data_IF_141745267902
#
_entry.id   IF_141745267902
#
_cell.length_a   1.000
_cell.length_b   1.000
_cell.length_c   1.000
_cell.angle_alpha   90.00
_cell.angle_beta   90.00
_cell.angle_gamma   90.00
#
_symmetry.space_group_name_H-M   'P 1'
#
loop_
_entity.id
_entity.type
_entity.pdbx_description
1 polymer ?
#
# COMPACT_ATOMS: atom_id res chain seq x y z
N UNK A 1 1.16 60.39 -5.93
CA UNK A 1 0.81 59.94 -7.35
C UNK A 1 0.38 58.86 -7.17
N UNK A 2 -1.17 59.46 -7.67
CA UNK A 2 -2.24 57.95 -7.53
C UNK A 2 -2.12 57.47 -9.01
N UNK A 3 -2.33 56.53 -9.11
CA UNK A 3 -2.49 55.50 -10.09
C UNK A 3 -3.78 55.35 -10.15
N UNK A 4 -5.11 55.47 -10.62
CA UNK A 4 -6.38 55.27 -10.99
C UNK A 4 -6.58 53.59 -11.53
N UNK A 5 -7.28 52.68 -11.14
CA UNK A 5 -7.31 51.76 -11.84
C UNK A 5 -9.12 51.73 -12.34
N UNK A 6 -9.40 51.50 -13.88
CA UNK A 6 -10.33 51.55 -14.21
C UNK A 6 -11.81 50.66 -14.16
N UNK A 7 -12.94 50.73 -13.29
CA UNK A 7 -13.80 50.03 -13.28
C UNK A 7 -14.28 49.19 -14.48
N UNK A 8 -14.13 48.08 -14.73
CA UNK A 8 -15.50 47.53 -16.06
C UNK A 8 -16.56 47.62 -15.89
N UNK A 9 -17.37 47.97 -16.31
CA UNK A 9 -19.04 47.69 -16.18
C UNK A 9 -19.57 46.46 -16.36
N UNK A 10 -19.67 45.80 -15.80
CA UNK A 10 -20.84 44.28 -16.39
C UNK A 10 -21.86 44.65 -17.15
N UNK A 11 -22.08 44.18 -18.70
CA UNK A 11 -23.38 44.37 -18.92
C UNK A 11 -24.16 43.80 -18.95
N UNK A 12 -25.42 43.47 -18.33
CA UNK A 12 -26.36 42.44 -17.92
C UNK A 12 -26.89 41.95 -19.57
N UNK A 13 -26.55 41.01 -20.04
CA UNK A 13 -27.81 39.81 -21.51
C UNK A 13 -28.48 39.44 -20.67
N UNK A 14 -29.76 39.99 -21.39
CA UNK A 14 -31.41 39.49 -20.93
C UNK A 14 -31.40 38.30 -21.48
N UNK A 15 -31.74 36.80 -20.69
CA UNK A 15 -32.27 35.66 -21.20
C UNK A 15 -33.47 35.62 -22.68
N UNK A 16 -33.04 35.26 -23.54
CA UNK A 16 -33.77 34.71 -24.72
C UNK A 16 -34.35 33.70 -24.47
N UNK A 17 -35.91 33.94 -24.82
CA UNK A 17 -37.12 33.24 -25.03
C UNK A 17 -36.94 31.72 -25.77
N UNK A 18 -36.85 30.93 -24.78
CA UNK A 18 -37.27 29.16 -25.00
C UNK A 18 -38.67 28.97 -25.76
N UNK A 19 -38.06 28.62 -26.69
CA UNK A 19 -39.44 28.15 -27.61
C UNK A 19 -39.78 26.93 -27.14
N UNK A 20 -41.00 26.43 -26.42
CA UNK A 20 -41.54 25.45 -26.02
C UNK A 20 -41.65 24.45 -27.44
N UNK A 21 -40.97 23.31 -27.50
CA UNK A 21 -41.32 22.79 -28.61
C UNK A 21 -42.39 21.17 -27.82
N UNK A 22 -43.15 21.82 -28.33
CA UNK A 22 -44.90 20.41 -28.33
C UNK A 22 -44.09 19.07 -28.12
N UNK A 23 -44.39 18.13 -27.28
CA UNK A 23 -44.14 16.89 -27.34
C UNK A 23 -44.56 15.94 -28.80
N UNK A 24 -43.83 15.48 -29.31
CA UNK A 24 -44.31 14.70 -31.03
C UNK A 24 -45.31 13.54 -30.36
N UNK A 25 -46.68 13.06 -30.69
CA UNK A 25 -47.42 12.01 -30.52
C UNK A 25 -46.51 10.52 -30.79
N UNK A 26 -45.90 9.70 -29.91
CA UNK A 26 -45.18 9.19 -29.77
C UNK A 26 -46.49 7.81 -29.42
N UNK A 27 -46.83 6.89 -30.96
CA UNK A 27 -47.85 5.98 -30.89
C UNK A 27 -47.92 5.02 -30.21
N UNK A 28 -46.92 5.11 -28.32
CA UNK A 28 -46.58 3.80 -27.95
C UNK A 28 -47.80 4.03 -26.97
N UNK A 29 -48.67 4.88 -26.81
CA UNK A 29 -49.95 4.78 -25.48
C UNK A 29 -50.84 3.70 -25.44
N UNK A 30 -50.99 2.77 -26.34
CA UNK A 30 -51.73 1.70 -26.21
C UNK A 30 -50.89 0.23 -25.39
N UNK A 31 -49.77 0.24 -25.60
CA UNK A 31 -49.26 -0.92 -24.91
C UNK A 31 -49.10 -0.98 -23.71
N UNK A 32 -49.53 0.19 -22.61
CA UNK A 32 -49.68 0.18 -21.25
C UNK A 32 -51.27 -0.31 -20.35
N UNK A 33 -52.20 -0.46 -21.12
CA UNK A 33 -53.29 -0.75 -20.73
C UNK A 33 -53.62 -2.31 -20.13
N UNK A 34 -52.72 -3.17 -21.07
CA UNK A 34 -52.81 -4.33 -20.63
C UNK A 34 -52.42 -5.08 -19.08
N UNK A 35 -51.58 -3.97 -18.26
CA UNK A 35 -50.90 -4.63 -17.44
C UNK A 35 -51.32 -3.83 -15.99
N UNK A 36 -51.78 -4.53 -15.36
CA UNK A 36 -52.76 -4.52 -13.99
C UNK A 36 -51.83 -2.99 -13.31
N UNK A 37 -52.57 -2.72 -12.49
CA UNK A 37 -52.14 -1.57 -11.85
C UNK A 37 -50.98 -2.21 -10.93
N UNK A 38 -49.99 -1.33 -10.75
CA UNK A 38 -48.94 -1.40 -9.92
C UNK A 38 -49.56 -1.92 -7.97
N UNK A 39 -49.63 -2.67 -7.65
CA UNK A 39 -50.00 -3.24 -6.51
C UNK A 39 -48.74 -1.85 -5.59
N UNK A 40 -49.73 -1.10 -5.00
CA UNK A 40 -48.66 0.03 -4.44
C UNK A 40 -48.06 -0.63 -3.19
N UNK A 41 -48.80 -1.54 -2.47
CA UNK A 41 -48.07 -2.34 -0.86
C UNK A 41 -46.48 -3.09 -1.22
N UNK A 42 -47.09 -4.09 -2.72
CA UNK A 42 -45.38 -4.07 -3.19
C UNK A 42 -44.48 -3.34 -3.84
N UNK A 43 -45.26 -2.31 -4.43
CA UNK A 43 -43.75 -1.14 -4.55
C UNK A 43 -43.14 -0.83 -3.51
N UNK A 44 -44.24 -0.50 -2.44
CA UNK A 44 -43.49 0.57 -1.27
C UNK A 44 -42.46 -0.97 -0.41
N UNK A 45 -42.94 -2.09 -0.29
CA UNK A 45 -42.17 -3.42 -0.34
C UNK A 45 -40.61 -3.33 -0.55
N UNK A 46 -40.90 -3.43 -2.08
CA UNK A 46 -39.87 -3.32 -2.68
C UNK A 46 -38.99 -2.40 -2.32
N UNK A 47 -39.37 -1.14 -2.37
CA UNK A 47 -38.49 0.39 -1.83
C UNK A 47 -37.87 0.29 -0.60
N UNK A 48 -38.60 -0.82 -0.02
CA UNK A 48 -38.13 -0.56 1.82
C UNK A 48 -37.06 -1.74 1.49
N UNK A 49 -37.07 -2.93 0.64
CA UNK A 49 -35.86 -3.72 0.27
C UNK A 49 -34.73 -2.89 -0.52
N UNK A 50 -35.14 -2.33 -1.28
CA UNK A 50 -33.84 -1.53 -1.86
C UNK A 50 -33.24 -0.95 -1.16
N UNK A 51 -34.16 -0.11 -0.11
CA UNK A 51 -33.65 0.95 0.62
C UNK A 51 -32.37 0.08 1.51
N UNK A 52 -33.29 -0.81 2.23
CA UNK A 52 -32.24 -1.60 3.02
C UNK A 52 -30.89 -2.51 2.50
N UNK A 53 -30.94 -2.53 1.19
CA UNK A 53 -30.20 -3.23 0.49
C UNK A 53 -29.03 -2.19 0.26
N UNK A 54 -29.48 -1.04 -0.19
CA UNK A 54 -28.56 0.38 -0.39
C UNK A 54 -27.35 0.43 0.89
N UNK A 55 -28.31 -0.42 2.20
CA UNK A 55 -27.57 1.05 3.62
C UNK A 55 -26.88 -0.93 3.92
N UNK A 56 -26.97 -1.83 3.88
CA UNK A 56 -26.06 -2.52 3.89
C UNK A 56 -25.09 -3.16 3.54
N UNK A 57 -24.10 -2.64 4.54
CA UNK A 57 -23.10 -2.86 3.36
C UNK A 57 -22.12 -4.83 3.55
N UNK A 58 -21.91 -5.24 2.08
CA UNK A 58 -21.55 -6.77 2.10
C UNK A 58 -20.55 -7.22 2.95
N UNK A 59 -21.40 -8.47 3.69
CA UNK A 59 -20.44 -9.08 4.80
C UNK A 59 -19.10 -9.16 4.27
N UNK A 60 -18.03 -8.91 4.56
CA UNK A 60 -16.53 -9.07 4.17
C UNK A 60 -16.33 -11.13 4.67
N UNK A 61 -15.47 -11.06 3.78
CA UNK A 61 -15.23 -13.17 3.79
C UNK A 61 -14.43 -13.38 4.47
N UNK A 62 -13.96 -14.55 5.32
CA UNK A 62 -13.54 -14.87 6.13
C UNK A 62 -11.67 -14.73 5.44
N UNK A 63 -11.05 -14.40 6.99
CA UNK A 63 -9.64 -13.94 6.63
C UNK A 63 -8.26 -14.61 6.03
N UNK A 64 -8.36 -14.84 4.95
CA UNK A 64 -6.91 -15.82 4.49
C UNK A 64 -5.49 -15.01 4.47
N UNK A 65 -5.07 -16.00 6.01
CA UNK A 65 -3.77 -15.25 5.79
C UNK A 65 -2.72 -15.67 5.67
N UNK A 66 -2.74 -16.49 4.68
CA UNK A 66 -1.25 -16.30 3.37
C UNK A 66 -1.28 -15.17 2.41
N UNK A 67 -2.39 -14.02 2.66
CA UNK A 67 -2.68 -12.98 1.70
C UNK A 67 -2.77 -11.55 3.21
N UNK A 68 -1.53 -10.47 2.37
CA UNK A 68 -1.32 -9.46 3.65
C UNK A 68 -1.29 -8.05 2.96
N UNK A 69 -2.08 -7.20 3.45
CA UNK A 69 -1.94 -5.74 2.81
C UNK A 69 -0.92 -5.07 4.18
N UNK A 70 0.11 -5.07 3.70
CA UNK A 70 1.33 -3.69 4.95
C UNK A 70 1.08 -2.50 4.51
N UNK A 71 0.08 -2.10 5.38
CA UNK A 71 -0.89 -0.63 5.65
C UNK A 71 0.22 0.52 6.41
N UNK A 72 0.53 1.76 5.76
CA UNK A 72 0.84 2.76 5.76
C UNK A 72 -0.38 3.62 6.42
N UNK A 73 -0.05 4.76 7.03
CA UNK A 73 -1.09 5.82 7.62
C UNK A 73 -0.84 7.00 6.99
N UNK A 74 0.24 7.27 7.03
CA UNK A 74 0.48 8.74 6.33
C UNK A 74 0.54 8.59 4.82
N UNK A 75 0.12 9.77 4.11
CA UNK A 75 -0.42 9.96 2.92
C UNK A 75 -0.95 8.43 2.23
N UNK A 76 -1.46 7.33 2.74
CA UNK A 76 -2.13 6.78 2.56
C UNK A 76 -3.82 6.25 2.84
N UNK A 77 -4.05 6.55 4.50
CA UNK A 77 -5.16 6.65 4.55
C UNK A 77 -5.31 8.22 4.99
N UNK A 78 -4.35 8.79 5.76
CA UNK A 78 -5.04 10.33 6.21
C UNK A 78 -3.75 11.21 5.51
N UNK A 79 -3.90 12.58 4.92
CA UNK A 79 -3.47 13.20 4.40
C UNK A 79 -2.25 13.73 4.84
N UNK A 80 -1.18 14.09 4.37
CA UNK A 80 0.12 14.00 4.63
C UNK A 80 -0.52 15.96 5.02
N UNK A 81 0.36 16.11 6.44
CA UNK A 81 0.12 17.17 7.02
C UNK A 81 -1.40 17.77 7.55
N UNK A 82 -2.58 16.54 7.41
CA UNK A 82 -3.82 17.08 8.14
C UNK A 82 -3.87 16.82 9.55
N UNK A 83 -2.80 15.95 10.51
CA UNK A 83 -2.05 16.14 11.74
C UNK A 83 -1.34 17.12 11.61
N UNK A 84 -0.69 17.40 13.16
CA UNK A 84 0.14 17.81 13.25
C UNK A 84 1.64 16.75 13.99
N UNK A 85 2.49 16.82 13.69
CA UNK A 85 3.85 16.28 13.45
C UNK A 85 4.80 16.83 14.66
N UNK A 86 5.62 15.91 15.23
CA UNK A 86 7.05 16.37 15.41
C UNK A 86 7.93 15.47 15.05
N UNK A 87 8.92 15.74 14.50
CA UNK A 87 10.53 15.08 14.15
C UNK A 87 11.02 14.92 15.22
N UNK A 88 10.92 13.67 15.94
CA UNK A 88 11.94 12.78 17.06
C UNK A 88 12.66 11.77 15.97
N UNK A 89 14.07 11.57 16.48
CA UNK A 89 14.97 11.22 15.61
C UNK A 89 14.98 10.97 13.81
N UNK A 90 14.43 11.87 13.47
CA UNK A 90 14.00 11.97 12.02
C UNK A 90 13.08 11.23 11.65
N UNK A 91 12.09 10.87 12.44
CA UNK A 91 10.85 10.34 12.32
C UNK A 91 9.47 11.31 12.77
N UNK A 92 8.22 11.50 11.36
CA UNK A 92 7.34 12.48 11.91
C UNK A 92 6.45 11.76 12.94
N UNK A 93 6.27 11.55 13.72
CA UNK A 93 5.83 11.09 14.74
C UNK A 93 4.18 12.41 15.08
N UNK A 94 2.84 11.89 15.24
CA UNK A 94 1.95 13.03 15.75
C UNK A 94 1.77 13.46 16.71
N UNK A 95 1.66 14.36 17.02
CA UNK A 95 1.67 15.60 18.36
C UNK A 95 0.89 14.55 19.51
N UNK A 96 -0.29 14.43 18.77
CA UNK A 96 -1.39 13.75 19.66
C UNK A 96 -1.26 12.05 19.70
N UNK A 97 -1.91 11.73 20.55
CA UNK A 97 -1.46 10.14 21.54
C UNK A 97 -2.78 9.49 20.74
N UNK A 98 -3.64 9.87 20.13
CA UNK A 98 -4.95 9.24 19.60
C UNK A 98 -5.35 10.12 18.21
N UNK A 99 -6.00 9.59 17.17
CA UNK A 99 -6.36 9.36 15.65
C UNK A 99 -7.84 9.40 15.94
N UNK A 100 -8.68 10.39 15.12
CA UNK A 100 -10.11 10.53 15.27
C UNK A 100 -10.62 9.75 13.62
N UNK A 101 -11.69 9.54 13.53
CA UNK A 101 -12.02 9.11 12.31
C UNK A 101 -12.13 10.17 10.79
N UNK A 102 -12.60 11.12 11.94
CA UNK A 102 -12.75 12.71 10.71
C UNK A 102 -11.43 13.09 10.40
N UNK A 103 -10.32 12.61 10.95
CA UNK A 103 -9.12 12.46 10.37
C UNK A 103 -8.52 12.01 9.28
N UNK A 104 -9.22 10.63 8.87
CA UNK A 104 -9.22 10.16 7.72
C UNK A 104 -9.74 10.39 6.10
N UNK A 105 -9.33 10.05 5.23
CA UNK A 105 -10.19 10.17 4.20
C UNK A 105 -11.06 9.00 3.80
N UNK A 106 -12.01 9.15 4.08
CA UNK A 106 -13.32 8.55 3.71
C UNK A 106 -12.85 7.56 2.93
N UNK A 107 -13.18 7.99 1.57
CA UNK A 107 -12.69 7.37 -0.12
C UNK A 107 -11.72 6.18 0.51
N UNK A 108 -10.36 7.00 1.31
CA UNK A 108 -9.44 5.65 1.45
C UNK A 108 -9.53 4.52 2.35
N UNK A 109 -10.41 4.67 3.32
CA UNK A 109 -11.01 4.07 3.72
C UNK A 109 -11.60 2.74 3.28
N UNK A 110 -12.61 3.40 2.34
CA UNK A 110 -13.50 2.40 1.61
C UNK A 110 -12.85 1.78 0.86
N UNK A 111 -11.97 2.18 0.20
CA UNK A 111 -11.03 1.54 -0.48
C UNK A 111 -9.74 0.08 -0.17
N UNK A 112 -9.32 0.16 1.12
CA UNK A 112 -8.90 -0.62 2.33
C UNK A 112 -9.72 -1.87 2.37
N UNK A 113 -11.01 -1.43 2.53
CA UNK A 113 -12.21 -2.23 2.96
C UNK A 113 -12.78 -2.78 1.36
N UNK A 114 -12.74 -2.49 0.89
CA UNK A 114 -12.70 -2.96 -0.69
C UNK A 114 -11.88 -3.90 -1.26
N UNK A 115 -10.48 -2.98 -1.18
CA UNK A 115 -9.43 -4.49 -0.88
C UNK A 115 -9.76 -6.02 -0.70
N UNK A 116 -10.06 -5.63 1.41
CA UNK A 116 -10.15 -6.60 2.17
C UNK A 116 -11.40 -7.77 1.51
N UNK A 117 -12.85 -6.68 1.02
CA UNK A 117 -13.81 -7.29 0.40
C UNK A 117 -13.65 -8.48 -0.61
N UNK A 118 -12.54 -8.10 -1.88
CA UNK A 118 -12.42 -8.49 -2.75
C UNK A 118 -10.77 -9.91 -2.60
N UNK A 119 -10.62 -9.64 -1.90
CA UNK A 119 -8.89 -10.26 -1.56
C UNK A 119 -8.88 -11.71 -0.15
N UNK A 120 -9.91 -11.20 1.09
CA UNK A 120 -9.73 -11.58 2.02
C UNK A 120 -8.77 -11.16 2.86
N UNK A 121 -7.73 -10.28 2.39
CA UNK A 121 -6.53 -10.33 2.54
C UNK A 121 -6.10 -10.10 4.01
N UNK A 122 -5.59 -10.12 5.48
CA UNK A 122 -5.43 -9.45 6.30
C UNK A 122 -4.56 -8.18 6.75
N UNK A 123 -4.45 -7.38 7.59
CA UNK A 123 -4.14 -6.20 7.37
C UNK A 123 -2.80 -6.33 8.59
N UNK A 124 -1.71 -5.80 8.33
CA UNK A 124 -0.51 -5.40 9.00
C UNK A 124 -0.03 -4.09 8.88
N UNK A 125 0.13 -3.20 10.33
CA UNK A 125 0.28 -2.30 10.19
C UNK A 125 1.98 -1.90 10.23
N UNK A 126 2.38 -1.51 9.16
CA UNK A 126 3.38 -0.74 8.61
C UNK A 126 3.77 0.62 8.62
N UNK A 127 2.96 1.81 9.45
CA UNK A 127 3.53 2.89 9.87
C UNK A 127 4.37 2.98 11.00
N UNK A 128 5.23 4.73 10.66
CA UNK A 128 5.58 4.61 12.05
C UNK A 128 4.83 4.77 13.19
N UNK A 129 3.11 5.30 13.34
CA UNK A 129 2.16 5.34 13.72
C UNK A 129 2.07 4.01 14.94
N UNK A 130 2.29 3.09 14.28
CA UNK A 130 2.68 1.79 15.28
C UNK A 130 3.50 1.44 16.37
N UNK A 131 4.40 2.64 16.41
CA UNK A 131 5.23 2.65 17.98
C UNK A 131 4.64 2.56 19.05
N UNK A 132 3.81 3.34 19.10
CA UNK A 132 2.48 3.79 20.44
C UNK A 132 1.34 2.57 20.46
N UNK A 133 1.19 2.20 21.71
CA UNK A 133 -0.32 1.63 22.02
C UNK A 133 -1.40 2.25 21.25
N UNK A 134 -1.45 3.34 22.04
CA UNK A 134 -2.46 4.58 22.01
C UNK A 134 -3.03 4.58 20.60
N UNK A 135 -1.65 5.22 19.67
CA UNK A 135 -2.34 5.00 18.26
C UNK A 135 -3.25 3.78 17.61
N UNK A 136 -2.12 3.10 17.95
CA UNK A 136 -2.37 1.31 17.10
C UNK A 136 -3.53 1.19 17.88
N UNK A 137 -4.41 1.58 18.83
CA UNK A 137 -5.77 1.21 19.65
C UNK A 137 -6.57 1.97 18.64
N UNK A 138 -5.88 3.60 18.37
CA UNK A 138 -6.87 4.06 18.04
C UNK A 138 -7.18 4.02 16.44
N UNK A 139 -6.15 3.99 15.49
CA UNK A 139 -6.37 3.21 14.36
C UNK A 139 -6.88 1.90 14.15
N UNK A 140 -7.13 1.02 14.86
CA UNK A 140 -7.84 -0.06 15.11
C UNK A 140 -9.43 0.26 15.34
N UNK A 141 -9.82 0.89 16.30
CA UNK A 141 -11.18 1.79 16.27
C UNK A 141 -11.37 2.19 14.94
N UNK A 142 -10.96 3.29 14.65
CA UNK A 142 -11.19 3.81 13.47
C UNK A 142 -11.99 2.62 12.25
N UNK A 143 -10.66 1.73 11.98
CA UNK A 143 -10.94 0.87 11.21
C UNK A 143 -12.09 0.03 11.20
N UNK A 144 -12.64 -0.42 12.66
CA UNK A 144 -13.67 -1.49 12.90
C UNK A 144 -14.60 -0.52 12.96
N UNK A 145 -14.79 0.93 12.97
CA UNK A 145 -15.71 1.40 12.39
C UNK A 145 -16.25 1.88 11.22
N UNK A 146 -15.66 1.39 10.15
CA UNK A 146 -15.44 1.32 8.72
C UNK A 146 -15.87 0.07 8.61
N UNK A 147 -16.26 -1.19 9.20
CA UNK A 147 -16.23 -2.32 9.27
C UNK A 147 -14.85 -2.69 8.10
N UNK A 148 -14.24 -2.47 8.63
CA UNK A 148 -12.72 -3.49 8.27
C UNK A 148 -12.22 -3.46 9.40
N UNK A 149 -11.76 -4.79 9.11
CA UNK A 149 -11.02 -5.46 10.24
C UNK A 149 -9.77 -5.04 11.27
N UNK A 150 -9.75 -5.51 12.10
CA UNK A 150 -8.43 -5.00 12.91
C UNK A 150 -7.00 -5.66 12.24
N UNK A 151 -6.24 -4.51 12.37
CA UNK A 151 -4.76 -4.90 12.22
C UNK A 151 -4.28 -6.31 12.85
N UNK A 152 -3.84 -7.61 12.08
CA UNK A 152 -3.37 -9.19 12.72
C UNK A 152 -2.43 -8.89 13.43
N UNK A 153 -1.32 -7.46 13.01
CA UNK A 153 0.10 -7.74 13.48
C UNK A 153 0.65 -6.15 13.20
N UNK A 154 1.68 -6.04 13.17
CA UNK A 154 2.50 -4.78 12.99
C UNK A 154 4.20 -5.50 12.27
N UNK A 155 4.82 -4.89 11.50
CA UNK A 155 5.98 -4.39 11.34
C UNK A 155 7.12 -4.45 12.76
N UNK A 156 8.28 -4.79 12.50
CA UNK A 156 9.23 -4.53 13.69
C UNK A 156 9.73 -3.23 13.05
N UNK A 157 10.10 -2.23 14.20
CA UNK A 157 10.69 -0.92 14.33
C UNK A 157 12.56 -1.15 13.81
N UNK A 158 12.89 -0.62 12.78
CA UNK A 158 13.94 -0.58 12.80
C UNK A 158 14.72 0.76 12.57
N UNK A 159 15.99 1.45 12.79
CA UNK A 159 16.66 2.40 12.80
C UNK A 159 17.11 2.93 10.74
N UNK A 160 17.04 3.72 10.34
CA UNK A 160 17.88 4.11 9.14
C UNK A 160 19.14 4.06 9.61
N UNK A 161 19.99 3.12 8.25
CA UNK A 161 21.68 3.28 7.67
C UNK A 161 22.23 4.74 8.14
N UNK A 162 22.93 5.18 9.20
CA UNK A 162 23.03 6.27 8.99
C UNK A 162 24.03 7.07 7.62
N UNK A 163 24.51 6.09 6.79
CA UNK A 163 25.12 6.59 5.61
C UNK A 163 24.60 6.81 4.99
N UNK A 164 23.09 5.96 4.86
CA UNK A 164 22.04 6.50 3.59
C UNK A 164 21.05 7.74 4.39
N UNK A 165 21.08 7.60 5.64
CA UNK A 165 19.87 8.96 6.04
C UNK A 165 20.96 10.61 5.62
N UNK A 166 22.22 10.40 5.73
CA UNK A 166 23.13 11.65 5.92
C UNK A 166 22.78 12.42 4.08
N UNK A 167 22.62 11.17 3.17
CA UNK A 167 22.50 11.68 1.73
C UNK A 167 21.36 11.05 1.36
N UNK A 168 20.65 10.30 1.51
CA UNK A 168 19.40 10.19 0.54
C UNK A 168 18.23 9.94 2.11
N UNK A 169 17.30 11.03 2.61
CA UNK A 169 16.55 10.78 4.05
C UNK A 169 15.12 9.84 3.21
N UNK A 170 14.86 10.15 2.36
CA UNK A 170 13.67 9.53 1.44
C UNK A 170 14.30 7.80 1.32
N UNK A 171 15.51 7.77 0.88
CA UNK A 171 16.20 6.15 -0.03
C UNK A 171 16.08 5.27 1.25
N UNK A 172 16.70 6.32 2.59
CA UNK A 172 16.84 5.81 3.97
C UNK A 172 15.50 5.06 4.11
N UNK A 173 14.67 5.62 4.17
CA UNK A 173 12.96 5.38 4.63
C UNK A 173 12.69 4.29 3.49
N UNK A 174 12.55 4.45 2.34
CA UNK A 174 12.42 3.47 1.36
C UNK A 174 13.03 1.95 2.05
N UNK A 175 14.39 1.86 2.43
CA UNK A 175 15.85 0.80 2.59
C UNK A 175 14.90 0.21 3.70
N UNK A 176 14.72 1.43 4.80
CA UNK A 176 14.14 0.54 6.24
C UNK A 176 12.82 -0.17 5.91
N UNK A 177 12.01 0.51 5.45
CA UNK A 177 10.42 0.24 5.26
C UNK A 177 10.51 -1.56 4.44
N UNK A 178 11.51 -1.23 3.80
CA UNK A 178 11.56 -3.12 2.98
C UNK A 178 12.18 -3.74 3.99
N UNK A 179 13.12 -3.33 4.82
CA UNK A 179 14.15 -4.14 6.12
C UNK A 179 12.91 -5.02 7.14
N UNK A 180 11.79 -3.86 7.11
CA UNK A 180 11.13 -3.98 8.23
C UNK A 180 9.77 -5.36 8.13
N UNK A 181 9.13 -4.79 6.19
CA UNK A 181 8.62 -6.04 5.74
C UNK A 181 9.06 -7.02 5.55
N UNK A 182 10.65 -6.82 5.14
CA UNK A 182 11.17 -8.55 4.71
C UNK A 182 11.64 -9.23 5.91
N UNK A 183 11.57 -8.61 7.19
CA UNK A 183 11.73 -9.19 8.56
C UNK A 183 10.64 -9.84 8.49
N UNK A 184 9.68 -9.08 8.51
CA UNK A 184 7.70 -9.82 9.05
C UNK A 184 8.18 -11.08 8.14
N UNK A 185 8.51 -10.76 6.48
CA UNK A 185 7.35 -12.10 6.16
C UNK A 185 8.74 -12.91 6.68
N UNK A 186 9.83 -12.88 6.78
CA UNK A 186 10.46 -14.14 6.96
C UNK A 186 10.31 -14.87 8.25
N UNK A 187 9.35 -14.11 9.01
CA UNK A 187 9.07 -14.94 10.24
C UNK A 187 7.37 -15.37 10.04
N UNK A 188 7.26 -15.23 9.41
CA UNK A 188 5.96 -15.52 8.30
C UNK A 188 5.54 -16.41 7.26
N UNK A 189 6.40 -17.28 7.29
CA UNK A 189 6.67 -18.64 5.97
C UNK A 189 4.90 -18.70 4.97
N UNK A 190 3.81 -18.49 5.65
CA UNK A 190 2.57 -18.91 5.30
C UNK A 190 2.31 -18.04 4.38
N UNK A 191 2.53 -16.74 4.57
CA UNK A 191 2.29 -15.58 3.43
C UNK A 191 3.07 -15.98 2.19
N UNK A 192 2.08 -16.05 1.20
CA UNK A 192 2.49 -16.23 -0.29
C UNK A 192 1.77 -15.28 -0.86
N UNK A 193 1.02 -14.30 -0.69
CA UNK A 193 0.85 -13.32 -1.43
C UNK A 193 0.78 -11.87 -0.61
N UNK A 194 1.30 -10.58 -0.98
CA UNK A 194 1.39 -9.57 -0.19
C UNK A 194 1.33 -8.04 -1.39
N UNK A 195 1.02 -7.06 -0.80
CA UNK A 195 0.92 -6.16 -0.68
C UNK A 195 1.50 -4.71 0.22
N UNK A 196 2.46 -4.11 -0.28
CA UNK A 196 2.36 -2.98 0.22
C UNK A 196 1.75 -1.31 -0.18
N UNK A 197 1.27 -0.64 0.34
CA UNK A 197 0.44 0.49 0.17
C UNK A 197 1.25 2.00 1.16
N UNK A 198 1.76 2.51 0.46
CA UNK A 198 2.52 3.07 1.17
C UNK A 198 2.90 4.88 0.12
N UNK A 199 3.20 5.86 0.42
CA UNK A 199 3.55 7.01 -0.21
C UNK A 199 4.91 7.04 -0.24
N UNK A 200 5.83 6.22 -0.30
CA UNK A 200 7.08 5.91 -0.16
C UNK A 200 6.94 5.67 -1.64
N UNK A 201 7.99 5.86 -2.84
CA UNK A 201 8.14 5.62 -4.02
C UNK A 201 9.31 4.62 -4.32
N UNK A 202 8.79 3.19 -3.82
CA UNK A 202 10.02 2.09 -3.99
C UNK A 202 10.37 1.90 -5.39
N UNK A 203 9.75 2.42 -6.71
CA UNK A 203 10.01 2.23 -8.00
C UNK A 203 11.57 3.46 -8.28
N UNK A 204 11.11 4.44 -7.45
CA UNK A 204 12.29 5.66 -7.85
C UNK A 204 13.27 4.77 -6.97
N UNK A 205 13.54 4.60 -5.76
CA UNK A 205 14.29 4.16 -4.78
C UNK A 205 15.33 3.14 -5.40
N UNK A 206 14.70 2.23 -6.42
CA UNK A 206 15.02 1.20 -7.13
C UNK A 206 15.70 1.56 -8.04
N UNK A 207 15.58 2.80 -8.69
CA UNK A 207 16.28 3.63 -9.69
C UNK A 207 17.43 4.10 -9.15
N UNK A 208 17.34 4.52 -8.11
CA UNK A 208 19.03 5.30 -7.89
C UNK A 208 19.80 4.11 -7.17
N UNK A 209 19.32 3.14 -6.30
CA UNK A 209 20.20 1.98 -5.68
C UNK A 209 19.25 0.61 -5.72
N UNK A 210 19.62 -0.24 -6.59
CA UNK A 210 19.11 -1.43 -6.42
C UNK A 210 19.22 -2.26 -5.27
N UNK A 211 19.75 -1.72 -4.47
CA UNK A 211 20.39 -3.00 -2.64
C UNK A 211 18.78 -2.94 -2.25
N UNK A 212 18.17 -3.67 -2.01
CA UNK A 212 16.82 -3.38 -0.43
C UNK A 212 15.81 -3.42 -1.74
N UNK A 213 15.48 -3.00 -2.36
CA UNK A 213 14.15 -2.39 -2.55
C UNK A 213 13.35 -3.09 -3.96
N UNK A 214 14.01 -4.22 -5.06
CA UNK A 214 14.04 -4.33 -6.01
C UNK A 214 12.28 -5.02 -5.93
N UNK A 215 12.58 -6.00 -5.06
CA UNK A 215 10.91 -6.64 -4.60
C UNK A 215 9.94 -5.85 -4.11
N UNK A 216 10.34 -5.09 -3.52
CA UNK A 216 9.36 -4.27 -3.25
C UNK A 216 9.15 -3.10 -4.15
N UNK A 217 9.05 -2.77 -4.90
CA UNK A 217 8.77 -2.39 -6.34
C UNK A 217 7.25 -2.61 -7.06
N UNK A 218 7.82 -4.20 -7.26
CA UNK A 218 6.50 -4.93 -7.41
C UNK A 218 5.85 -4.89 -6.95
N UNK A 219 5.75 -5.27 -5.91
CA UNK A 219 4.32 -5.22 -4.63
C UNK A 219 3.99 -4.18 -3.98
N UNK A 220 4.39 -2.92 -4.28
CA UNK A 220 3.98 -1.76 -3.81
C UNK A 220 3.06 -0.86 -4.61
N UNK A 221 2.03 -0.82 -4.04
CA UNK A 221 1.46 0.55 -4.82
C UNK A 221 1.87 1.85 -3.66
N UNK A 222 2.13 2.78 -5.13
CA UNK A 222 2.03 4.35 -3.97
C UNK A 222 1.20 4.96 -4.51
N UNK A 223 1.19 5.61 -2.99
CA UNK A 223 0.08 6.31 -2.77
C UNK A 223 0.11 8.05 -3.26
N UNK A 224 -0.28 9.23 -3.53
CA UNK A 224 -0.75 10.34 -3.48
C UNK A 224 -0.45 10.77 -2.26
N UNK A 225 0.62 11.20 -1.14
CA UNK A 225 0.58 11.90 0.17
C UNK A 225 -0.70 12.69 0.15
N UNK A 226 -1.12 13.64 -0.48
CA UNK A 226 -2.57 14.25 -0.12
C UNK A 226 -3.83 13.85 -0.91
N UNK A 227 -3.69 12.94 -1.40
CA UNK A 227 -5.04 12.26 -2.08
C UNK A 227 -5.54 10.96 -1.54
N UNK A 228 -4.43 10.46 -0.83
CA UNK A 228 -4.46 9.13 -0.45
C UNK A 228 -4.88 8.34 -1.15
N UNK A 229 -5.07 7.11 -0.58
CA UNK A 229 -5.54 5.76 -1.49
C UNK A 229 -6.73 5.81 -2.44
N UNK A 230 -6.53 5.84 -4.02
CA UNK A 230 -7.27 6.49 -4.67
C UNK A 230 -8.29 4.90 -5.21
N UNK A 231 -9.21 4.58 -6.42
CA UNK A 231 -9.67 3.53 -6.31
C UNK A 231 -8.70 3.00 -7.58
N UNK A 232 -7.86 3.27 -8.32
CA UNK A 232 -6.90 2.79 -8.94
C UNK A 232 -5.86 2.09 -8.46
N UNK A 233 -5.36 2.83 -6.88
CA UNK A 233 -4.36 1.93 -6.61
C UNK A 233 -4.91 0.90 -5.35
N UNK A 234 -6.54 0.84 -5.35
CA UNK A 234 -6.94 0.21 -4.94
C UNK A 234 -7.31 -1.06 -5.72
N UNK A 235 -7.84 -1.08 -7.15
CA UNK A 235 -7.45 -2.29 -8.30
C UNK A 235 -6.15 -2.65 -8.37
N UNK A 236 -4.89 -1.96 -8.25
CA UNK A 236 -3.54 -2.48 -8.29
C UNK A 236 -2.86 -3.26 -7.15
N UNK A 237 -3.96 -3.19 -5.99
CA UNK A 237 -3.40 -3.73 -4.67
C UNK A 237 -4.20 -4.83 -5.32
N UNK A 238 -5.55 -5.07 -5.34
CA UNK A 238 -6.31 -6.76 -5.64
C UNK A 238 -5.76 -6.78 -6.60
N UNK A 239 -5.46 -6.49 -7.61
CA UNK A 239 -4.20 -7.54 -8.88
C UNK A 239 -2.79 -8.06 -8.45
N UNK A 240 -2.16 -7.44 -7.47
CA UNK A 240 -1.29 -7.81 -6.58
C UNK A 240 -1.32 -9.19 -5.94
N UNK A 241 -2.35 -8.62 -5.00
CA UNK A 241 -2.68 -9.74 -4.30
C UNK A 241 -3.38 -11.11 -5.12
N UNK A 242 -4.26 -10.88 -5.93
CA UNK A 242 -4.86 -12.01 -6.75
C UNK A 242 -4.09 -12.63 -7.43
N UNK A 243 -2.88 -12.04 -8.23
CA UNK A 243 -1.82 -12.29 -8.97
C UNK A 243 -0.37 -12.07 -8.77
N UNK A 244 0.13 -12.30 -7.66
CA UNK A 244 1.09 -11.77 -7.28
C UNK A 244 2.08 -11.71 -8.05
N UNK A 245 2.87 -11.01 -8.87
CA UNK A 245 3.97 -10.80 -9.26
C UNK A 245 5.58 -11.98 -8.78
N UNK A 246 6.01 -12.23 -9.60
CA UNK A 246 7.35 -13.43 -9.32
C UNK A 246 8.07 -12.36 -8.58
N UNK A 247 8.74 -12.55 -7.64
CA UNK A 247 9.91 -12.22 -6.83
C UNK A 247 10.93 -11.55 -8.01
N UNK A 248 11.71 -10.50 -8.17
CA UNK A 248 12.61 -10.30 -8.99
C UNK A 248 13.62 -11.21 -8.40
N UNK A 249 14.52 -11.83 -9.81
CA UNK A 249 15.47 -12.60 -9.14
C UNK A 249 17.30 -11.62 -9.01
N UNK A 250 17.44 -11.47 -7.74
CA UNK A 250 18.95 -10.59 -7.13
C UNK A 250 19.34 -10.99 -8.29
N UNK A 251 20.41 -10.32 -8.26
CA UNK A 251 21.82 -10.72 -9.32
C UNK A 251 22.60 -11.26 -7.74
N UNK A 252 22.93 -12.22 -8.39
CA UNK A 252 23.98 -13.57 -7.12
C UNK A 252 24.49 -11.90 -6.44
N UNK A 253 24.63 -12.17 -4.87
CA UNK A 253 25.58 -11.31 -3.85
C UNK A 253 26.86 -10.98 -4.98
N UNK A 254 27.78 -10.01 -5.18
CA UNK A 254 29.06 -9.83 -4.98
C UNK A 254 29.85 -10.18 -3.93
N UNK A 255 30.39 -11.32 -4.28
CA UNK A 255 31.31 -11.82 -3.08
C UNK A 255 31.78 -10.28 -2.30
N UNK A 256 31.88 -10.21 -0.94
CA UNK A 256 32.42 -8.92 -0.31
C UNK A 256 34.19 -9.05 -0.04
N UNK A 257 34.70 -8.15 0.17
CA UNK A 257 35.84 -7.92 -0.01
C UNK A 257 36.62 -9.16 0.87
N UNK A 258 36.03 -9.08 1.64
CA UNK A 258 36.05 -9.81 3.09
C UNK A 258 36.23 -11.73 2.53
N UNK A 259 34.32 -11.93 1.86
CA UNK A 259 34.77 -13.53 1.08
C UNK A 259 35.32 -13.61 0.00
N UNK A 260 36.08 -12.82 -0.80
CA UNK A 260 37.62 -13.00 -1.58
C UNK A 260 38.91 -13.47 -0.53
N UNK A 261 38.97 -12.54 0.31
CA UNK A 261 39.98 -12.72 1.05
C UNK A 261 40.11 -14.46 1.64
N UNK A 262 39.04 -15.04 2.21
CA UNK A 262 38.75 -16.53 2.72
C UNK A 262 38.97 -17.22 1.56
N UNK A 263 38.20 -16.85 0.19
CA UNK A 263 38.98 -17.86 -0.95
C UNK A 263 40.02 -17.82 -1.47
N UNK A 264 40.16 -16.28 -0.96
CA UNK A 264 41.92 -16.68 -1.90
C UNK A 264 42.68 -17.59 -0.69
N UNK A 265 42.30 -17.09 1.05
CA UNK A 265 43.13 -17.85 1.05
C UNK A 265 43.41 -19.45 1.69
N UNK A 266 42.00 -19.37 1.34
CA UNK A 266 41.99 -21.16 0.93
C UNK A 266 42.48 -22.13 -0.20
N UNK A 267 42.43 -20.95 -1.62
CA UNK A 267 43.42 -21.57 -2.32
C UNK A 267 45.10 -21.87 -2.42
N UNK A 268 45.09 -20.77 -1.23
CA UNK A 268 46.79 -20.81 -1.12
C UNK A 268 47.11 -22.02 0.01
N UNK A 269 46.19 -22.22 0.46
CA UNK A 269 46.49 -23.67 1.66
C UNK A 269 46.58 -24.88 1.04
N UNK A 270 45.73 -25.02 -0.46
CA UNK A 270 45.52 -25.90 -0.55
C UNK A 270 46.60 -26.91 -1.70
N UNK A 271 47.50 -25.56 -1.89
CA UNK A 271 48.79 -26.22 -3.20
C UNK A 271 49.95 -26.38 -2.36
N UNK A 272 50.06 -26.40 -1.20
CA UNK A 272 51.15 -26.97 0.03
C UNK A 272 50.93 -28.86 0.11
N UNK A 273 50.40 -29.23 -0.40
CA UNK A 273 50.00 -30.97 0.42
C UNK A 273 50.02 -31.90 -1.10
N UNK A 274 51.47 -31.54 -1.96
CA UNK A 274 51.18 -32.94 -3.38
C UNK A 274 52.47 -32.98 -3.25
N UNK A 275 53.90 -33.03 -2.27
CA UNK A 275 55.25 -33.48 -2.66
C UNK A 275 55.44 -34.40 -1.80
N UNK A 276 55.20 -35.42 -1.27
CA UNK A 276 55.75 -36.31 -0.66
C UNK A 276 56.46 -37.51 -1.50
N UNK A 277 57.33 -37.22 -1.52
CA UNK A 277 58.56 -38.73 -2.08
C UNK A 277 58.36 -39.76 -2.42
N UNK A 278 58.60 -40.15 -3.43
CA UNK A 278 58.79 -41.14 -4.44
C UNK A 278 60.11 -41.67 -4.63
N UNK A 279 60.44 -42.24 -3.00
CA UNK A 279 62.02 -43.03 -2.91
C UNK A 279 62.00 -44.16 -3.86
N UNK A 280 63.15 -44.59 -4.38
CA UNK A 280 63.10 -45.54 -5.14
C UNK A 280 63.67 -46.76 -4.56
N UNK A 281 63.24 -47.88 -4.15
CA UNK A 281 63.40 -49.06 -3.68
C UNK A 281 64.94 -49.90 -4.23
N UNK A 282 65.96 -50.16 -3.39
CA UNK A 282 67.62 -50.26 -3.91
C UNK A 282 67.42 -51.92 -3.25
N UNK A 283 67.09 -52.64 -4.27
CA UNK A 283 67.21 -53.94 -4.32
C UNK A 283 68.47 -54.79 -3.41
N UNK A 284 67.54 -55.76 -2.84
CA UNK A 284 68.93 -56.24 -2.10
C UNK A 284 69.20 -57.88 -2.90
N UNK A 285 70.33 -57.99 -3.85
CA UNK A 285 71.05 -59.16 -4.00
C UNK A 285 71.75 -59.89 -2.90
N UNK A 286 71.59 -61.10 -2.68
CA UNK A 286 72.04 -62.22 -1.82
C UNK A 286 71.04 -63.18 -1.74
#
# INVERSE_FOLDING_TARGET
>A
MGSDEPKRKRQRTKPESTETLSPADDGLSGLYDFLPPPDPAKDEAAKVAAAKNLFTRPKLPEEDRSKVIFLDIDGVLLPVGSVETIVIDGVAMPVRDRVRESDFAISALGNVRSIVQQTAATIVLSSEWRRTESLRSSIGAVLKSQDIPAFRDFTPVFQPKPEIKDTHPILAWCERRAREIGKWLKDHPEVTSWVALDDLDFAWADSIRAAGTPWMKVRSVHTDAKRCLSEENCQEAVQILLNPPPEPRLPPRRPSFEDREISASRQSSGMLCSTEDSMPDRGRLG
#
